data_IF_905195021788
#
_entry.id   IF_905195021788
#
_cell.length_a   1.000
_cell.length_b   1.000
_cell.length_c   1.000
_cell.angle_alpha   90.00
_cell.angle_beta   90.00
_cell.angle_gamma   90.00
#
_symmetry.space_group_name_H-M   'P 1'
#
loop_
_entity.id
_entity.type
_entity.pdbx_description
1 polymer ?
#
# COMPACT_ATOMS: atom_id res chain seq x y z
N UNK A 1 3.58 1.16 15.15
CA UNK A 1 2.86 1.16 15.34
C UNK A 1 1.23 0.43 15.19
N UNK A 2 1.23 0.38 13.88
CA UNK A 2 -0.03 -0.04 12.59
C UNK A 2 -0.51 -1.54 13.40
N UNK A 3 0.69 -1.82 13.38
CA UNK A 3 0.37 -3.49 14.01
C UNK A 3 -0.88 -3.63 15.60
N UNK A 4 -0.23 -2.87 16.12
CA UNK A 4 -0.79 -3.06 17.50
C UNK A 4 -2.66 -2.25 17.51
N UNK A 5 -2.73 -1.47 16.53
CA UNK A 5 -3.99 -1.01 16.02
C UNK A 5 -4.60 -2.01 15.75
N UNK A 6 -4.37 -2.29 14.32
CA UNK A 6 -4.91 -3.52 14.03
C UNK A 6 -5.01 -4.30 14.45
N UNK A 7 -4.38 -5.22 15.11
CA UNK A 7 -4.18 -6.52 16.20
C UNK A 7 -4.29 -7.65 15.53
N UNK A 8 -3.89 -7.62 14.32
CA UNK A 8 -4.44 -9.32 13.38
C UNK A 8 -3.79 -9.93 13.97
N UNK A 9 -3.95 -11.47 14.28
CA UNK A 9 -3.65 -12.44 14.89
C UNK A 9 -2.92 -13.34 13.47
N UNK A 10 -2.23 -12.79 12.83
CA UNK A 10 -1.06 -12.83 11.60
C UNK A 10 0.69 -12.29 11.74
N UNK A 11 1.07 -13.28 11.68
CA UNK A 11 2.68 -13.02 11.41
C UNK A 11 3.06 -11.81 11.10
N UNK A 12 3.51 -10.66 11.51
CA UNK A 12 4.23 -9.51 10.72
C UNK A 12 5.12 -10.00 10.35
N UNK A 13 5.36 -9.40 9.12
CA UNK A 13 6.26 -9.40 8.17
C UNK A 13 7.39 -8.07 8.42
N UNK A 14 6.84 -6.96 8.22
CA UNK A 14 7.67 -5.85 8.65
C UNK A 14 9.16 -6.19 8.14
N UNK A 15 8.54 -5.82 6.44
CA UNK A 15 9.60 -5.89 5.54
C UNK A 15 10.04 -4.48 4.92
N UNK A 16 11.39 -3.91 5.43
CA UNK A 16 11.06 -2.26 4.35
C UNK A 16 11.21 -2.84 2.80
N UNK A 17 10.39 -1.79 2.30
CA UNK A 17 10.45 -1.43 0.89
C UNK A 17 11.37 -0.51 0.55
N UNK A 18 12.68 -0.44 -0.03
CA UNK A 18 13.17 1.34 -0.74
C UNK A 18 12.07 1.68 -1.38
N UNK A 19 12.44 3.42 -0.91
CA UNK A 19 11.82 4.10 -1.94
C UNK A 19 12.48 4.06 -3.25
N UNK A 20 13.23 3.66 -3.53
CA UNK A 20 13.71 3.82 -5.30
C UNK A 20 12.68 2.84 -5.76
N UNK A 21 12.18 1.27 -4.91
CA UNK A 21 11.35 0.55 -5.81
C UNK A 21 10.14 0.45 -6.09
N UNK A 22 9.57 1.88 -5.23
CA UNK A 22 8.45 2.58 -5.63
C UNK A 22 8.52 3.72 -6.46
N UNK A 23 9.16 4.40 -6.65
CA UNK A 23 9.97 5.18 -7.54
C UNK A 23 10.04 4.60 -9.02
N UNK A 24 10.45 3.66 -8.93
CA UNK A 24 10.67 2.75 -10.57
C UNK A 24 9.50 2.28 -11.01
N UNK A 25 8.50 1.64 -10.07
CA UNK A 25 7.42 0.68 -10.73
C UNK A 25 6.19 1.71 -10.60
N UNK A 26 6.15 3.09 -10.34
CA UNK A 26 5.38 3.67 -10.48
C UNK A 26 4.89 4.68 -11.62
N UNK A 27 5.93 5.30 -12.64
CA UNK A 27 5.86 5.42 -13.70
C UNK A 27 5.45 7.10 -13.40
N UNK A 28 6.00 7.51 -12.74
CA UNK A 28 6.00 9.06 -11.52
C UNK A 28 6.61 10.32 -12.69
N UNK A 29 5.50 11.09 -12.80
CA UNK A 29 5.85 12.59 -13.23
C UNK A 29 7.12 13.57 -12.32
N UNK A 30 7.82 14.41 -12.91
CA UNK A 30 8.64 15.07 -11.91
C UNK A 30 8.26 15.96 -10.68
N UNK A 31 6.30 16.29 -10.76
CA UNK A 31 5.89 17.04 -10.01
C UNK A 31 5.29 15.99 -9.46
N UNK A 32 5.26 14.88 -9.00
CA UNK A 32 4.91 13.59 -8.60
C UNK A 32 6.19 13.25 -7.76
N UNK A 33 7.17 13.26 -8.18
CA UNK A 33 8.72 12.50 -7.56
C UNK A 33 8.67 13.67 -6.31
N UNK A 34 8.64 14.49 -6.24
CA UNK A 34 8.48 15.91 -5.42
C UNK A 34 8.34 14.92 -3.72
N UNK A 35 6.81 15.03 -4.12
CA UNK A 35 6.03 14.76 -2.79
C UNK A 35 6.69 12.75 -1.94
N UNK A 36 7.27 12.29 -3.09
CA UNK A 36 7.87 11.13 -1.76
C UNK A 36 9.19 10.96 -1.23
N UNK A 37 9.70 12.53 -1.23
CA UNK A 37 10.73 13.46 -0.07
C UNK A 37 10.06 13.17 1.28
N UNK A 38 8.98 13.29 1.07
CA UNK A 38 8.57 13.20 2.35
C UNK A 38 8.45 11.90 3.31
N UNK A 39 8.42 11.13 2.67
CA UNK A 39 8.69 9.59 3.18
C UNK A 39 9.92 9.39 3.22
N UNK A 40 9.76 8.70 5.41
CA UNK A 40 10.76 8.90 5.89
C UNK A 40 11.31 6.94 5.82
N UNK A 41 10.01 6.13 5.43
CA UNK A 41 10.32 4.76 5.86
C UNK A 41 8.97 4.04 4.91
N UNK A 42 8.98 2.91 4.65
CA UNK A 42 8.16 2.25 4.02
C UNK A 42 8.10 0.57 4.13
N UNK A 43 7.50 0.02 5.30
CA UNK A 43 7.36 -1.11 5.12
C UNK A 43 5.97 -1.82 4.86
N UNK A 44 6.26 -3.46 4.47
CA UNK A 44 5.35 -4.21 4.61
C UNK A 44 5.16 -4.95 5.48
N UNK A 45 3.65 -4.64 6.56
CA UNK A 45 3.60 -5.14 7.41
C UNK A 45 2.70 -6.66 7.49
N UNK A 46 1.76 -6.38 6.32
CA UNK A 46 0.83 -8.29 6.16
C UNK A 46 0.58 -8.10 4.66
N UNK A 47 0.47 -9.78 4.33
CA UNK A 47 0.36 -9.72 3.17
C UNK A 47 -1.22 -10.50 3.65
N UNK A 48 -2.35 -10.25 3.27
CA UNK A 48 -3.53 -10.67 3.49
C UNK A 48 -3.74 -11.49 1.85
N UNK A 49 -4.02 -12.62 2.29
CA UNK A 49 -3.79 -13.69 1.10
C UNK A 49 -4.78 -15.17 1.94
N UNK A 50 -4.54 -16.40 1.46
CA UNK A 50 -5.18 -17.85 1.70
C UNK A 50 -4.00 -18.12 2.42
N UNK A 51 -2.71 -18.08 1.80
CA UNK A 51 -1.67 -18.15 2.20
C UNK A 51 -1.29 -17.57 3.49
N UNK A 52 -1.53 -16.87 3.71
CA UNK A 52 -0.84 -15.92 5.18
C UNK A 52 -2.23 -15.43 5.92
N UNK A 53 -3.13 -15.31 5.91
CA UNK A 53 -4.00 -15.07 6.11
C UNK A 53 -5.39 -15.92 6.25
N UNK A 54 -5.31 -17.17 5.66
CA UNK A 54 -6.07 -17.74 5.58
C UNK A 54 -7.71 -17.65 5.54
N UNK A 55 -7.74 -16.37 4.25
CA UNK A 55 -8.45 -15.67 3.41
C UNK A 55 -8.86 -16.00 2.44
N UNK A 56 -10.09 -16.96 1.92
CA UNK A 56 -10.48 -17.27 0.76
C UNK A 56 -10.43 -15.81 -0.01
N UNK A 57 -10.16 -16.08 -1.47
CA UNK A 57 -10.01 -14.71 -2.23
C UNK A 57 -11.25 -14.56 -2.47
N UNK A 58 -12.11 -12.95 -2.82
CA UNK A 58 -13.08 -12.91 -3.75
C UNK A 58 -12.68 -12.35 -4.66
N UNK A 59 -13.18 -13.14 -5.82
CA UNK A 59 -13.11 -12.53 -7.42
C UNK A 59 -14.08 -12.61 -7.93
N UNK A 60 -14.61 -11.36 -9.07
CA UNK A 60 -16.20 -11.29 -9.80
C UNK A 60 -15.30 -10.63 -10.70
N UNK A 61 -16.38 -10.24 -11.89
CA UNK A 61 -16.14 -9.63 -12.97
C UNK A 61 -15.29 -8.27 -13.35
N UNK A 62 -14.85 -7.75 -12.05
CA UNK A 62 -14.96 -6.02 -11.92
C UNK A 62 -13.26 -5.89 -10.73
N UNK A 63 -13.33 -6.94 -9.56
CA UNK A 63 -12.50 -7.06 -8.72
C UNK A 63 -11.67 -8.49 -8.58
N UNK A 64 -10.51 -8.14 -8.05
CA UNK A 64 -9.72 -9.74 -7.77
C UNK A 64 -9.06 -8.95 -6.32
N UNK A 65 -9.76 -9.70 -5.23
CA UNK A 65 -9.41 -9.56 -3.53
C UNK A 65 -8.32 -10.90 -3.32
N UNK A 66 -8.09 -11.60 -3.82
CA UNK A 66 -6.75 -12.56 -3.93
C UNK A 66 -5.74 -12.39 -3.03
N UNK A 67 -5.08 -11.01 -2.99
CA UNK A 67 -4.32 -10.57 -2.41
C UNK A 67 -4.57 -9.12 -1.62
N UNK A 68 -4.07 -8.70 -0.31
CA UNK A 68 -4.24 -7.19 -0.03
C UNK A 68 -2.72 -6.83 0.59
N UNK A 69 -2.04 -5.92 0.28
CA UNK A 69 -0.66 -5.43 1.03
C UNK A 69 -0.94 -4.55 2.24
N UNK A 70 -0.47 -4.48 3.06
CA UNK A 70 -0.66 -3.68 4.53
C UNK A 70 0.59 -3.35 4.54
N UNK A 71 0.71 -1.72 3.53
CA UNK A 71 1.99 -1.13 4.01
C UNK A 71 2.05 -0.03 5.78
N UNK A 72 2.81 0.48 6.11
CA UNK A 72 3.20 1.25 7.08
C UNK A 72 4.06 2.42 6.07
N UNK A 73 3.63 3.65 6.37
CA UNK A 73 4.47 4.28 5.38
C UNK A 73 4.61 5.51 6.88
N UNK A 74 5.60 5.66 7.12
CA UNK A 74 6.28 6.85 8.00
C UNK A 74 6.70 8.27 7.59
N UNK A 75 6.21 9.22 7.37
CA UNK A 75 6.35 10.52 6.73
C UNK A 75 7.50 11.45 8.16
N UNK A 76 8.26 12.39 7.22
CA UNK A 76 8.47 13.55 7.64
C UNK A 76 8.22 14.69 7.55
N UNK A 77 6.60 14.58 6.74
CA UNK A 77 5.91 15.69 6.89
C UNK A 77 4.64 15.27 6.41
N UNK A 78 3.37 15.92 6.82
CA UNK A 78 1.96 15.83 6.16
C UNK A 78 1.09 16.71 5.18
N UNK A 79 2.10 17.82 5.11
CA UNK A 79 2.06 18.94 3.90
C UNK A 79 1.11 18.29 2.46
N UNK A 80 1.75 16.92 2.11
CA UNK A 80 1.37 16.66 0.64
C UNK A 80 0.51 15.38 1.03
N UNK A 81 -0.28 15.05 2.18
CA UNK A 81 -0.43 13.91 2.25
C UNK A 81 -1.51 13.30 1.52
N UNK A 82 -2.33 14.07 1.44
CA UNK A 82 -3.25 13.65 -0.08
C UNK A 82 -3.02 13.64 -1.48
N UNK A 83 -1.97 14.24 -1.79
CA UNK A 83 -1.76 13.75 -2.96
C UNK A 83 -0.72 12.67 -2.83
N UNK A 84 0.23 12.68 -1.88
CA UNK A 84 0.91 11.41 -1.41
C UNK A 84 0.52 9.86 -1.80
N UNK A 85 -0.45 10.52 -0.68
CA UNK A 85 -1.64 8.95 -0.54
C UNK A 85 -1.93 8.77 -1.79
N UNK A 86 -2.62 9.16 -3.03
CA UNK A 86 -3.06 9.23 -4.40
C UNK A 86 -1.79 8.55 -5.03
N UNK A 87 -0.91 9.26 -5.18
CA UNK A 87 0.37 8.35 -5.75
C UNK A 87 0.96 7.25 -5.47
N UNK A 88 0.83 6.50 -3.97
CA UNK A 88 0.96 5.44 -3.47
C UNK A 88 -0.18 4.33 -4.17
N UNK A 89 -1.26 4.85 -4.19
CA UNK A 89 -2.63 4.74 -4.86
C UNK A 89 -2.30 4.10 -6.21
N UNK A 90 -0.74 4.30 -6.85
CA UNK A 90 -0.74 3.67 -8.23
C UNK A 90 -0.07 2.23 -8.13
N UNK A 91 0.17 1.81 -7.08
CA UNK A 91 0.97 0.46 -6.96
C UNK A 91 -0.11 -0.32 -7.25
N UNK A 92 0.61 -1.31 -8.28
CA UNK A 92 -1.00 -2.58 -8.99
C UNK A 92 -1.27 -3.23 -8.08
N UNK A 93 -1.12 -3.61 -6.71
CA UNK A 93 -2.36 -4.53 -5.72
C UNK A 93 -3.22 -3.60 -4.95
N UNK A 94 -3.68 -4.52 -4.48
CA UNK A 94 -4.66 -3.71 -3.33
C UNK A 94 -4.12 -3.56 -2.59
N UNK A 95 -4.42 -2.37 -1.81
CA UNK A 95 -3.76 -1.72 -0.63
C UNK A 95 -4.69 -1.71 0.56
N UNK A 96 -3.95 -2.01 1.61
CA UNK A 96 -4.05 -0.77 3.14
C UNK A 96 -2.89 -0.11 3.23
N UNK A 97 -3.08 1.30 3.17
CA UNK A 97 -2.00 2.29 3.16
C UNK A 97 -1.66 3.05 4.48
N UNK A 98 -1.55 2.66 5.44
CA UNK A 98 -1.10 3.53 6.70
C UNK A 98 -0.27 4.37 6.44
N UNK A 99 -0.30 5.64 6.74
CA UNK A 99 0.41 7.38 6.52
C UNK A 99 0.66 7.56 8.03
N UNK A 100 1.88 7.53 8.21
CA UNK A 100 2.32 8.12 9.73
C UNK A 100 2.61 9.44 9.84
N UNK A 101 2.41 10.63 10.38
CA UNK A 101 3.34 11.53 10.73
C UNK A 101 2.71 12.07 12.41
N UNK A 102 4.14 12.10 13.19
CA UNK A 102 3.81 12.36 14.31
C UNK A 102 2.42 11.21 15.32
N UNK A 103 1.99 11.33 16.36
CA UNK A 103 0.42 10.98 16.22
C UNK A 103 -0.65 10.60 15.86
N UNK A 104 -0.78 11.51 13.96
CA UNK A 104 -1.08 10.77 13.54
C UNK A 104 -1.27 9.54 12.38
N UNK A 105 -2.64 9.43 12.34
CA UNK A 105 -2.71 8.00 11.08
C UNK A 105 -3.75 8.34 10.43
N UNK A 106 -3.03 8.40 9.12
CA UNK A 106 -4.55 8.36 8.23
C UNK A 106 -4.63 6.99 7.12
N UNK A 107 -5.62 6.46 7.28
CA UNK A 107 -5.41 5.22 6.34
C UNK A 107 -6.12 5.63 4.86
N UNK A 108 -5.37 4.91 3.38
CA UNK A 108 -5.64 5.30 2.43
C UNK A 108 -6.41 3.43 1.84
N UNK A 109 -7.41 3.00 1.23
CA UNK A 109 -7.65 2.22 0.73
C UNK A 109 -6.91 2.33 -0.90
N UNK A 110 -6.79 1.25 -1.39
CA UNK A 110 -6.81 0.90 -3.04
C UNK A 110 -7.40 -0.46 -3.56
N UNK A 111 -8.43 -0.51 -4.07
CA UNK A 111 -8.44 -1.33 -4.17
C UNK A 111 -8.54 -1.75 -6.03
N UNK A 112 -8.62 -2.46 -6.59
CA UNK A 112 -7.97 -2.55 -7.80
C UNK A 112 -9.06 -3.13 -8.83
N UNK A 113 -9.25 -3.06 -9.80
CA UNK A 113 -10.03 -3.67 -10.97
C UNK A 113 -9.89 -4.42 -11.99
N UNK A 114 -10.09 -5.02 -12.46
CA UNK A 114 -9.36 -6.76 -13.21
C UNK A 114 -9.36 -5.51 -14.92
N UNK A 115 -7.88 -5.91 -14.90
CA UNK A 115 -7.65 -5.41 -16.25
C UNK A 115 -8.39 -6.54 -17.12
N UNK A 116 -9.61 -6.33 -17.99
CA UNK A 116 -10.44 -6.92 -18.79
C UNK A 116 -9.43 -7.05 -20.02
N UNK A 117 -8.26 -6.21 -20.55
CA UNK A 117 -7.86 -6.70 -21.67
C UNK A 117 -6.24 -6.82 -21.75
N UNK A 118 -5.63 -7.72 -20.64
CA UNK A 118 -4.41 -8.57 -20.59
C UNK A 118 -4.86 -9.70 -20.90
N UNK A 119 -4.01 -10.15 -21.75
CA UNK A 119 -4.27 -11.66 -22.40
C UNK A 119 -3.60 -12.87 -21.50
N UNK A 120 -2.74 -12.88 -20.27
CA UNK A 120 -2.87 -13.58 -19.21
C UNK A 120 -3.98 -14.25 -18.22
N UNK A 121 -4.97 -13.53 -18.47
CA UNK A 121 -6.04 -13.94 -17.90
C UNK A 121 -7.35 -14.56 -19.28
#
# INVERSE_FOLDING_TARGET
>A
MVEKILNFPLKILNKRIPKKEVLENLNLNSAQKKYLKEIEKISLLYLLNKDTATIPPFVDEIYDYSSILVLEVILNSDKHIKQLSSILQFIPQNLMIFLIYDDKITLSLASKRINKNDPTK
#
